data_IF_453035953376
#
_entry.id   IF_453035953376
#
_cell.length_a   1.000
_cell.length_b   1.000
_cell.length_c   1.000
_cell.angle_alpha   90.00
_cell.angle_beta   90.00
_cell.angle_gamma   90.00
#
_symmetry.space_group_name_H-M   'P 1'
#
loop_
_entity.id
_entity.type
_entity.pdbx_description
1 polymer ?
#
# COMPACT_ATOMS: atom_id res chain seq x y z
N UNK A 1 -27.86 1.46 -44.52
CA UNK A 1 -26.55 1.17 -43.62
C UNK A 1 -26.04 2.60 -43.04
N UNK A 2 -26.24 3.66 -43.82
CA UNK A 2 -26.04 5.11 -43.05
C UNK A 2 -26.74 5.92 -42.03
N UNK A 3 -28.00 5.43 -42.04
CA UNK A 3 -29.17 5.79 -41.25
C UNK A 3 -29.06 5.41 -39.81
N UNK A 4 -28.79 4.18 -39.76
CA UNK A 4 -28.75 3.56 -38.42
C UNK A 4 -27.59 3.94 -38.00
N UNK A 5 -26.65 3.82 -38.37
CA UNK A 5 -25.00 4.13 -38.06
C UNK A 5 -25.23 5.72 -37.70
N UNK A 6 -26.21 6.66 -38.15
CA UNK A 6 -26.33 8.15 -37.71
C UNK A 6 -26.62 7.92 -36.74
N UNK A 7 -27.81 7.24 -36.28
CA UNK A 7 -28.90 7.33 -35.17
C UNK A 7 -27.83 7.13 -34.06
N UNK A 8 -26.99 5.75 -33.98
CA UNK A 8 -26.46 5.39 -32.92
C UNK A 8 -25.10 6.27 -32.61
N UNK A 9 -24.65 6.78 -33.71
CA UNK A 9 -23.61 7.95 -33.04
C UNK A 9 -24.57 9.29 -32.41
N UNK A 10 -25.70 9.69 -32.81
CA UNK A 10 -26.21 10.59 -32.46
C UNK A 10 -26.38 10.41 -31.18
N UNK A 11 -27.17 8.93 -31.01
CA UNK A 11 -27.47 8.61 -29.38
C UNK A 11 -25.88 8.04 -28.49
N UNK A 12 -24.89 7.60 -28.96
CA UNK A 12 -23.32 8.00 -28.33
C UNK A 12 -23.26 9.28 -27.83
N UNK A 13 -23.01 10.43 -28.78
CA UNK A 13 -22.96 11.79 -28.73
C UNK A 13 -23.51 12.22 -27.84
N UNK A 14 -25.12 12.34 -27.78
CA UNK A 14 -26.15 12.62 -26.96
C UNK A 14 -25.75 11.65 -25.24
N UNK A 15 -25.09 10.62 -25.05
CA UNK A 15 -24.44 9.85 -23.40
C UNK A 15 -23.32 10.62 -23.29
N UNK A 16 -22.42 10.92 -24.43
CA UNK A 16 -21.15 11.34 -24.14
C UNK A 16 -21.14 12.35 -23.18
N UNK A 17 -20.86 12.29 -21.63
CA UNK A 17 -20.66 13.85 -21.35
C UNK A 17 -19.51 14.66 -21.69
N UNK A 18 -19.27 16.35 -22.00
CA UNK A 18 -18.75 17.05 -22.37
C UNK A 18 -17.31 16.72 -21.05
N UNK A 19 -16.14 16.60 -21.37
CA UNK A 19 -15.58 17.17 -20.64
C UNK A 19 -15.27 18.02 -20.24
N UNK A 20 -15.65 18.38 -19.17
CA UNK A 20 -15.11 20.02 -18.20
C UNK A 20 -13.85 20.51 -17.31
N UNK A 21 -13.82 21.88 -17.28
CA UNK A 21 -12.69 22.00 -16.84
C UNK A 21 -12.86 21.70 -14.99
N UNK A 22 -14.54 21.68 -14.88
CA UNK A 22 -15.14 21.10 -13.42
C UNK A 22 -14.25 19.69 -13.24
N UNK A 23 -14.54 18.64 -14.11
CA UNK A 23 -14.02 17.31 -14.12
C UNK A 23 -12.52 17.00 -13.89
N UNK A 24 -11.76 18.12 -13.97
CA UNK A 24 -10.32 18.16 -14.05
C UNK A 24 -9.81 18.81 -13.13
N UNK A 25 -10.93 19.27 -11.94
CA UNK A 25 -10.29 19.63 -10.78
C UNK A 25 -10.75 18.67 -10.10
N UNK A 26 -12.04 17.89 -10.19
CA UNK A 26 -12.33 17.02 -9.59
C UNK A 26 -11.69 15.76 -9.21
N UNK A 27 -10.56 15.58 -10.37
CA UNK A 27 -9.83 14.35 -10.20
C UNK A 27 -9.33 14.66 -9.33
N UNK A 28 -8.79 16.08 -8.36
CA UNK A 28 -7.87 15.96 -7.47
C UNK A 28 -8.11 16.10 -5.93
N UNK A 29 -9.24 15.90 -5.68
CA UNK A 29 -10.46 15.78 -4.62
C UNK A 29 -9.21 14.84 -3.43
N UNK A 30 -9.21 13.47 -4.51
CA UNK A 30 -8.71 12.15 -3.70
C UNK A 30 -7.08 12.26 -2.94
N UNK A 31 -6.36 13.10 -4.10
CA UNK A 31 -5.19 13.92 -3.65
C UNK A 31 -5.23 14.10 -2.49
N UNK A 32 -5.76 15.88 -2.45
CA UNK A 32 -5.77 16.72 -1.31
C UNK A 32 -6.64 15.91 -0.07
N UNK A 33 -6.91 15.31 -0.03
CA UNK A 33 -7.41 14.79 1.17
C UNK A 33 -6.05 13.06 1.48
N UNK A 34 -5.58 12.74 0.81
CA UNK A 34 -4.28 11.70 0.58
C UNK A 34 -2.74 12.41 0.90
N UNK A 35 -2.58 13.58 0.60
CA UNK A 35 -1.63 14.45 1.02
C UNK A 35 -1.66 14.38 2.46
N UNK A 36 -2.52 15.27 3.41
CA UNK A 36 -2.04 15.26 4.57
C UNK A 36 -2.03 14.33 5.26
N UNK A 37 -3.07 13.33 4.94
CA UNK A 37 -2.91 11.48 5.96
C UNK A 37 -1.54 11.06 5.46
N UNK A 38 -1.15 11.35 3.98
CA UNK A 38 0.44 10.72 4.06
C UNK A 38 1.58 11.52 4.50
N UNK A 39 1.68 13.02 5.14
CA UNK A 39 2.43 13.59 5.59
C UNK A 39 2.52 13.20 7.31
N UNK A 40 1.14 12.76 7.57
CA UNK A 40 0.84 12.68 9.63
C UNK A 40 1.38 11.01 9.44
N UNK A 41 1.27 10.57 8.45
CA UNK A 41 2.07 9.08 8.86
C UNK A 41 3.37 9.15 8.90
N UNK A 42 3.98 10.40 7.42
CA UNK A 42 5.43 10.54 7.34
C UNK A 42 6.02 10.83 8.90
N UNK A 43 5.65 11.84 9.45
CA UNK A 43 6.01 12.92 10.19
C UNK A 43 5.66 11.89 11.64
N UNK A 44 4.83 11.20 11.90
CA UNK A 44 4.52 10.35 13.01
C UNK A 44 5.10 8.74 12.99
N UNK A 45 5.67 8.84 12.00
CA UNK A 45 6.71 7.38 11.80
C UNK A 45 7.10 6.80 13.20
N UNK A 46 6.95 5.72 13.41
CA UNK A 46 7.22 5.13 14.55
C UNK A 46 5.69 4.87 15.49
N UNK A 47 4.71 5.61 15.47
CA UNK A 47 3.73 5.62 16.19
C UNK A 47 2.85 4.49 15.62
N UNK A 48 2.26 4.59 16.96
CA UNK A 48 0.95 3.00 16.62
C UNK A 48 -0.26 3.59 16.55
N UNK A 49 -1.28 3.16 15.44
CA UNK A 49 -2.67 3.61 15.20
C UNK A 49 -3.46 2.42 15.10
N UNK A 50 -4.83 2.60 14.64
CA UNK A 50 -5.56 2.40 14.95
C UNK A 50 -5.91 1.37 12.97
N UNK A 51 -5.08 1.37 12.24
CA UNK A 51 -4.59 0.96 11.30
C UNK A 51 -3.80 -0.10 10.87
N UNK A 52 -2.49 -0.19 11.87
CA UNK A 52 -1.47 -0.75 12.33
C UNK A 52 -2.41 -2.06 13.11
N UNK A 53 -3.57 -1.90 13.65
CA UNK A 53 -3.89 -3.21 14.12
C UNK A 53 -4.30 -4.56 12.93
N UNK A 54 -5.25 -3.64 12.18
CA UNK A 54 -5.50 -4.21 10.42
C UNK A 54 -4.55 -4.64 10.22
N UNK A 55 -3.27 -4.17 9.58
CA UNK A 55 -2.02 -4.49 9.08
C UNK A 55 -1.39 -5.77 9.75
N UNK A 56 -1.48 -5.60 11.00
CA UNK A 56 -0.97 -6.74 12.04
C UNK A 56 -1.49 -7.83 11.75
N UNK A 57 -3.18 -7.75 11.54
CA UNK A 57 -3.90 -8.82 11.41
C UNK A 57 -3.76 -9.58 10.14
N UNK A 58 -3.43 -8.68 9.17
CA UNK A 58 -3.18 -9.46 7.94
C UNK A 58 -1.32 -9.35 7.80
N UNK A 59 -0.93 -9.36 8.65
CA UNK A 59 0.95 -9.64 8.84
C UNK A 59 0.24 -11.07 9.39
N UNK A 60 -0.13 -11.34 10.42
CA UNK A 60 -0.29 -13.05 11.00
C UNK A 60 -1.27 -13.61 10.32
N UNK A 61 -2.00 -13.41 9.41
CA UNK A 61 -2.39 -14.10 8.35
C UNK A 61 -1.84 -14.89 7.11
N UNK A 62 -1.06 -13.81 6.96
CA UNK A 62 0.45 -14.12 5.68
C UNK A 62 1.46 -15.12 6.09
N UNK A 63 1.79 -15.38 7.51
CA UNK A 63 2.53 -16.25 8.14
C UNK A 63 1.65 -17.56 7.81
N UNK A 64 -0.07 -18.16 8.32
CA UNK A 64 -0.81 -19.20 8.29
C UNK A 64 -0.74 -19.03 6.64
N UNK A 65 -0.61 -18.89 5.65
CA UNK A 65 -0.88 -18.56 3.95
C UNK A 65 0.66 -18.93 3.45
N UNK A 66 1.35 -18.64 4.51
CA UNK A 66 2.70 -18.95 3.73
C UNK A 66 3.72 -20.37 4.49
N UNK A 67 3.03 -20.52 5.75
CA UNK A 67 3.10 -22.07 6.55
C UNK A 67 4.25 -23.21 5.97
N UNK A 68 3.93 -23.71 4.82
CA UNK A 68 4.03 -24.83 3.56
C UNK A 68 5.50 -24.84 2.94
N UNK A 69 6.22 -23.17 3.34
CA UNK A 69 6.98 -22.88 2.36
C UNK A 69 8.27 -22.94 3.32
N UNK A 70 8.69 -23.61 4.35
CA UNK A 70 10.05 -23.69 5.52
C UNK A 70 9.69 -22.16 6.58
N UNK A 71 11.02 -22.26 6.52
CA UNK A 71 11.09 -21.55 7.95
C UNK A 71 10.95 -19.91 7.60
N UNK A 72 11.55 -19.88 6.69
CA UNK A 72 12.23 -18.31 5.89
C UNK A 72 10.84 -17.64 5.42
N UNK A 73 10.40 -18.31 4.16
CA UNK A 73 9.57 -17.94 3.73
C UNK A 73 8.17 -17.85 5.03
N UNK A 74 7.97 -18.73 5.34
CA UNK A 74 7.14 -18.51 6.86
C UNK A 74 6.95 -17.21 7.52
N UNK A 75 8.39 -16.76 8.14
CA UNK A 75 8.54 -15.92 8.59
C UNK A 75 8.69 -14.61 7.55
N UNK A 76 9.04 -14.17 6.40
CA UNK A 76 9.06 -13.50 5.28
C UNK A 76 7.31 -13.07 5.18
N UNK A 77 6.36 -14.15 5.58
CA UNK A 77 4.93 -14.20 4.83
C UNK A 77 3.69 -13.21 5.49
N UNK A 78 4.30 -12.85 6.88
CA UNK A 78 3.47 -11.80 7.53
C UNK A 78 3.82 -10.64 6.64
N UNK A 79 5.19 -10.02 6.35
CA UNK A 79 5.66 -9.24 5.38
C UNK A 79 5.12 -9.17 3.98
N UNK A 80 5.12 -10.56 3.55
CA UNK A 80 4.71 -10.58 2.01
C UNK A 80 2.84 -10.18 1.96
N UNK A 81 2.34 -10.46 3.05
CA UNK A 81 0.68 -9.73 3.07
C UNK A 81 0.70 -9.08 3.40
N UNK A 82 0.95 -8.15 4.35
CA UNK A 82 1.03 -6.71 3.93
C UNK A 82 1.32 -6.15 2.72
N UNK A 83 2.41 -6.45 1.61
CA UNK A 83 2.40 -5.96 0.39
C UNK A 83 1.31 -6.16 -0.56
N UNK A 84 1.09 -7.63 -0.56
CA UNK A 84 0.51 -8.46 -1.30
C UNK A 84 -1.31 -8.00 -1.40
N UNK A 85 -1.76 -8.27 -0.22
CA UNK A 85 -3.39 -7.55 -0.17
C UNK A 85 -3.59 -5.72 -1.00
N UNK A 86 -2.96 -5.17 -0.08
CA UNK A 86 -3.24 -3.93 -0.64
C UNK A 86 -3.03 -3.35 -2.16
N UNK A 87 -1.68 -4.16 -2.54
CA UNK A 87 -1.42 -4.36 -4.08
C UNK A 87 -2.37 -4.56 -4.81
N UNK A 88 -2.83 -5.90 -4.30
CA UNK A 88 -4.29 -6.72 -5.25
C UNK A 88 -5.57 -5.98 -5.32
N UNK A 89 -5.75 -4.91 -3.79
CA UNK A 89 -6.84 -4.35 -3.93
C UNK A 89 -6.50 -2.80 -4.81
N UNK A 90 -5.27 -2.11 -4.99
CA UNK A 90 -5.18 -1.22 -6.21
C UNK A 90 -5.42 -2.08 -7.53
N UNK A 91 -4.75 -2.85 -7.52
CA UNK A 91 -4.72 -3.50 -8.93
C UNK A 91 -6.10 -3.66 -9.06
N UNK A 92 -7.21 -4.33 -8.73
CA UNK A 92 -8.18 -4.31 -9.01
C UNK A 92 -8.71 -3.47 -9.09
N UNK A 93 -8.91 -2.17 -8.77
CA UNK A 93 -9.32 -1.27 -8.89
C UNK A 93 -9.41 -0.43 -10.28
N UNK A 94 -7.75 -0.76 -11.04
CA UNK A 94 -7.19 -0.38 -11.56
C UNK A 94 -7.29 -0.98 -12.97
N UNK A 95 -7.25 -2.53 -12.43
CA UNK A 95 -8.29 -3.01 -14.38
C UNK A 95 -9.90 -2.52 -14.21
N UNK A 96 -10.54 -1.89 -13.08
CA UNK A 96 -12.16 -1.41 -13.64
C UNK A 96 -11.82 -0.01 -13.53
N UNK A 97 -10.80 0.80 -14.07
CA UNK A 97 -10.58 2.37 -14.51
C UNK A 97 -11.20 3.14 -13.20
N UNK A 98 -10.85 2.64 -11.86
CA UNK A 98 -11.11 3.28 -10.69
C UNK A 98 -10.20 3.87 -10.27
N UNK A 99 -10.13 5.00 -10.96
CA UNK A 99 -8.79 5.77 -10.18
C UNK A 99 -8.59 6.15 -8.66
N UNK A 100 -9.73 6.63 -7.83
CA UNK A 100 -9.80 6.72 -6.65
C UNK A 100 -9.64 5.47 -5.71
N UNK A 101 -9.75 4.19 -6.40
CA UNK A 101 -10.04 3.11 -5.78
C UNK A 101 -8.97 2.93 -5.58
N UNK A 102 -7.83 3.12 -7.00
CA UNK A 102 -6.33 3.03 -6.95
C UNK A 102 -5.45 3.53 -6.32
N UNK A 103 -5.50 5.09 -6.04
CA UNK A 103 -5.21 5.92 -4.62
C UNK A 103 -5.55 5.27 -3.54
N UNK A 104 -6.89 4.86 -3.13
CA UNK A 104 -6.74 4.56 -2.04
C UNK A 104 -5.56 3.09 -1.31
N UNK A 105 -5.65 2.17 -2.34
CA UNK A 105 -5.27 1.32 -2.56
C UNK A 105 -3.60 1.32 -2.33
N UNK A 106 -3.47 2.80 -3.10
CA UNK A 106 -1.37 2.89 -2.97
C UNK A 106 -1.44 3.38 -1.88
N UNK A 107 -2.51 4.17 -0.92
CA UNK A 107 -2.06 4.59 0.27
C UNK A 107 -2.24 3.73 1.17
N UNK A 108 -3.31 2.95 1.42
CA UNK A 108 -3.07 1.60 2.24
C UNK A 108 -1.29 1.04 1.88
N UNK A 109 -1.54 0.84 1.26
CA UNK A 109 0.43 -0.15 0.68
C UNK A 109 1.58 0.64 1.34
N UNK A 110 1.70 1.98 1.10
CA UNK A 110 2.39 2.91 1.60
C UNK A 110 2.54 2.82 2.95
N UNK A 111 1.24 3.15 3.59
CA UNK A 111 1.08 2.79 5.30
C UNK A 111 1.87 1.48 5.74
N UNK A 112 1.36 0.47 4.77
CA UNK A 112 2.17 -1.17 5.48
C UNK A 112 3.95 -0.99 4.97
N UNK A 113 3.88 0.04 4.46
CA UNK A 113 5.78 0.36 4.43
C UNK A 113 6.24 1.04 5.10
N UNK A 114 5.33 2.21 5.80
CA UNK A 114 5.96 2.77 7.10
C UNK A 114 5.99 1.66 7.83
N UNK A 115 4.99 1.10 8.67
CA UNK A 115 4.58 0.06 9.45
C UNK A 115 5.54 -1.35 9.45
N UNK A 116 6.30 -1.85 8.49
CA UNK A 116 7.31 -2.39 7.72
C UNK A 116 8.44 -1.59 7.99
N UNK A 117 8.57 -0.57 7.68
CA UNK A 117 9.90 0.41 7.73
C UNK A 117 10.14 0.35 9.43
N UNK A 118 9.23 0.27 10.56
CA UNK A 118 9.81 0.33 11.92
C UNK A 118 9.52 -1.28 12.63
N UNK A 119 9.05 -2.29 11.97
CA UNK A 119 9.62 -3.38 12.43
C UNK A 119 10.99 -3.95 11.78
N UNK A 120 10.97 -3.83 11.03
CA UNK A 120 12.36 -3.83 10.09
C UNK A 120 13.23 -3.27 10.89
N UNK A 121 13.10 -2.07 11.07
CA UNK A 121 14.48 -1.04 11.94
C UNK A 121 14.48 -1.50 13.43
N UNK A 122 13.67 -1.42 13.79
CA UNK A 122 13.80 -2.76 15.68
C UNK A 122 14.35 -4.33 15.62
N UNK A 123 14.98 -4.80 14.76
CA UNK A 123 15.35 -6.02 14.35
C UNK A 123 16.24 -6.72 15.35
N UNK A 124 17.51 -5.56 15.83
CA UNK A 124 18.26 -5.72 16.70
C UNK A 124 17.69 -5.61 18.03
N UNK A 125 17.14 -4.44 18.27
CA UNK A 125 17.10 -3.63 19.65
C UNK A 125 15.40 -4.61 20.30
N UNK A 126 14.79 -5.14 19.61
CA UNK A 126 13.24 -6.33 19.65
C UNK A 126 12.68 -5.52 20.57
N UNK A 127 12.54 -4.10 21.10
CA UNK A 127 11.56 -3.46 21.58
C UNK A 127 10.18 -3.13 21.19
N UNK A 128 9.81 -3.67 20.32
CA UNK A 128 8.44 -3.79 19.88
C UNK A 128 7.41 -4.71 20.12
N UNK A 129 6.41 -4.70 21.01
CA UNK A 129 5.75 -5.38 21.52
C UNK A 129 4.83 -6.33 20.32
N UNK A 130 5.25 -7.67 20.14
CA UNK A 130 4.90 -8.66 19.70
C UNK A 130 3.36 -9.79 20.02
N UNK A 131 2.76 -9.65 18.62
CA UNK A 131 1.56 -10.59 19.40
C UNK A 131 2.18 -11.99 19.54
N UNK A 132 1.53 -12.25 20.91
CA UNK A 132 2.08 -13.77 21.62
C UNK A 132 3.18 -13.65 22.42
N UNK A 133 3.18 -12.34 22.48
CA UNK A 133 4.35 -11.47 23.88
C UNK A 133 5.76 -12.18 23.33
N UNK A 134 5.91 -12.57 24.34
CA UNK A 134 7.75 -13.19 24.62
C UNK A 134 7.98 -14.93 23.92
N UNK A 135 7.02 -15.24 23.55
CA UNK A 135 6.89 -17.10 23.08
C UNK A 135 6.96 -17.09 22.06
N UNK A 136 7.19 -15.25 21.14
CA UNK A 136 7.14 -15.52 19.55
C UNK A 136 8.46 -14.62 19.21
N UNK A 137 9.40 -15.22 18.60
CA UNK A 137 10.36 -14.20 18.08
C UNK A 137 9.87 -13.44 16.87
N UNK A 138 11.18 -12.51 16.53
CA UNK A 138 10.95 -11.14 15.81
C UNK A 138 11.26 -11.54 14.64
N UNK A 139 10.71 -11.26 13.58
CA UNK A 139 10.57 -11.68 12.60
C UNK A 139 11.96 -11.20 11.49
N UNK A 140 12.03 -9.98 11.86
CA UNK A 140 13.09 -9.33 10.70
C UNK A 140 14.53 -9.24 11.60
N UNK A 141 14.31 -9.72 13.06
CA UNK A 141 15.73 -10.27 13.86
C UNK A 141 15.79 -11.61 12.80
N UNK A 142 15.02 -13.04 12.89
CA UNK A 142 15.12 -13.99 12.49
C UNK A 142 15.68 -13.77 11.05
N UNK A 143 14.91 -12.94 10.28
CA UNK A 143 15.53 -13.07 8.02
C UNK A 143 16.80 -12.16 8.29
N UNK A 144 16.97 -11.11 8.83
CA UNK A 144 18.48 -10.43 9.42
C UNK A 144 19.26 -11.11 9.26
N UNK A 145 19.68 -12.35 10.65
CA UNK A 145 20.20 -13.11 11.01
C UNK A 145 20.60 -13.88 10.12
N UNK A 146 19.99 -14.63 9.57
CA UNK A 146 19.82 -15.64 8.64
C UNK A 146 20.31 -14.84 7.67
N UNK A 147 20.40 -14.30 6.94
CA UNK A 147 20.95 -13.21 5.76
C UNK A 147 22.33 -12.57 5.97
N UNK A 148 22.51 -12.45 7.44
CA UNK A 148 24.01 -11.96 7.79
C UNK A 148 24.17 -10.46 7.18
N UNK A 149 22.58 -9.67 8.23
CA UNK A 149 22.91 -8.34 7.53
C UNK A 149 22.45 -7.70 8.68
N UNK A 150 22.05 -8.52 9.74
CA UNK A 150 21.41 -8.25 10.93
C UNK A 150 21.76 -6.70 11.55
N UNK A 151 23.01 -6.05 11.76
CA UNK A 151 23.64 -5.11 11.97
C UNK A 151 23.41 -3.98 11.21
N UNK A 152 22.43 -4.10 9.98
CA UNK A 152 21.98 -3.37 8.86
C UNK A 152 20.60 -2.83 8.98
N UNK A 153 20.16 -3.67 10.05
CA UNK A 153 18.78 -3.16 10.02
C UNK A 153 17.62 -1.90 10.21
N UNK A 154 18.37 -1.14 10.26
CA UNK A 154 18.36 0.59 10.51
C UNK A 154 18.54 1.06 8.91
N UNK A 155 18.87 0.61 8.15
CA UNK A 155 18.88 0.71 6.65
C UNK A 155 18.02 0.09 5.81
N UNK A 156 17.26 -1.41 6.05
CA UNK A 156 16.60 -2.33 5.79
C UNK A 156 15.59 -1.21 6.28
N UNK A 157 15.18 -0.61 7.19
CA UNK A 157 14.40 -0.01 7.88
C UNK A 157 13.75 1.65 6.79
N UNK A 158 15.31 2.21 6.47
CA UNK A 158 14.74 3.33 5.89
C UNK A 158 14.52 2.98 4.38
N UNK A 159 15.17 1.66 4.20
CA UNK A 159 14.73 1.21 2.51
C UNK A 159 12.84 1.47 2.13
N UNK A 160 12.54 0.62 2.91
CA UNK A 160 11.07 0.55 3.12
C UNK A 160 10.82 1.82 3.35
N UNK A 161 10.89 2.61 3.98
CA UNK A 161 10.54 4.04 4.49
C UNK A 161 10.26 4.64 3.02
N UNK A 162 11.93 4.74 2.85
CA UNK A 162 11.92 5.49 0.93
C UNK A 162 10.62 4.88 0.00
N UNK A 163 10.19 3.50 0.23
CA UNK A 163 9.56 3.05 -0.71
C UNK A 163 8.14 3.55 -0.51
N UNK A 164 7.44 3.91 1.32
CA UNK A 164 6.32 4.29 1.51
C UNK A 164 6.43 5.78 0.66
N UNK A 165 7.10 6.23 0.67
CA UNK A 165 7.31 7.92 -0.21
C UNK A 165 7.00 7.63 -1.27
N UNK A 166 7.47 6.95 -2.33
CA UNK A 166 7.33 6.55 -3.63
C UNK A 166 5.88 6.40 -3.98
N UNK A 167 5.31 5.30 -3.06
CA UNK A 167 4.26 5.03 -3.08
C UNK A 167 3.23 6.45 -2.90
N UNK A 168 3.44 6.93 -1.85
CA UNK A 168 2.52 7.95 -1.71
C UNK A 168 2.47 9.26 -2.66
N UNK A 169 4.02 9.44 -3.61
CA UNK A 169 3.98 10.61 -4.34
C UNK A 169 3.25 9.61 -5.52
N UNK A 170 3.56 8.73 -5.71
CA UNK A 170 2.48 8.33 -6.66
C UNK A 170 1.07 8.17 -6.92
N UNK A 171 0.31 7.74 -5.40
CA UNK A 171 -0.45 8.16 -4.90
C UNK A 171 -1.39 9.82 -5.46
N UNK A 172 -0.49 10.80 -5.04
CA UNK A 172 -0.99 11.73 -5.10
C UNK A 172 -1.16 12.45 -6.26
N UNK A 173 -0.01 11.83 -7.26
CA UNK A 173 -0.09 12.38 -8.75
C UNK A 173 -0.79 11.22 -9.54
N UNK A 174 -1.77 10.86 -9.19
CA UNK A 174 -1.77 9.54 -10.02
C UNK A 174 -2.95 10.34 -10.57
N UNK A 175 -3.76 11.42 -11.11
CA UNK A 175 -4.39 12.04 -11.20
C UNK A 175 -4.09 12.71 -13.07
N UNK A 176 -2.52 12.58 -12.95
CA UNK A 176 -1.72 12.99 -13.92
C UNK A 176 -1.53 11.62 -15.27
N UNK A 177 -1.61 10.64 -14.35
CA UNK A 177 -0.94 9.33 -15.49
C UNK A 177 -2.46 8.76 -15.23
N UNK A 178 -3.24 8.43 -15.02
CA UNK A 178 -4.47 8.16 -15.77
C UNK A 178 -6.03 9.22 -15.38
N UNK A 179 -6.14 9.06 -16.78
CA UNK A 179 -7.27 10.05 -16.98
C UNK A 179 -8.31 9.18 -16.76
N UNK A 180 -9.55 9.88 -17.04
CA UNK A 180 -11.11 9.46 -16.57
C UNK A 180 -11.44 9.47 -18.26
#
# INVERSE_FOLDING_TARGET
MSDDFNKELQQSLKKAKPYSQTSEIKKWIPSLIILPIAIYWVLNRGEYGLIDNVDLVIHEAGHFFFMFFGKFIYTLGGTLMQIILPSLIAFTFFRNSYRTGVQFGLLWLGQNFINISVYAADAQARKLPLLGGKKVYHDWHYMLGELGILEYDYLVGYFFFFIAIVIFLIAVLLPLIIKD
#
